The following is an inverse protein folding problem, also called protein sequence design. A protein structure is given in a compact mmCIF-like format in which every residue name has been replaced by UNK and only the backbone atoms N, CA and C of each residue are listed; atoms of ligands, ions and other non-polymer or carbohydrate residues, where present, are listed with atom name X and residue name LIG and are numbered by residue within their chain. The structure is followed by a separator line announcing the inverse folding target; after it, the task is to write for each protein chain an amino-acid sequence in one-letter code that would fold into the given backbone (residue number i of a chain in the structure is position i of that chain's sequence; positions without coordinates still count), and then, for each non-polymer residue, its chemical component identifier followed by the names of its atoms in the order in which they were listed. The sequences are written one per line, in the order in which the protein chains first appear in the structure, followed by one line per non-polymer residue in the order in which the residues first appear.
data_IF_790144571902
#
_entry.id   IF_790144571902
#
_cell.length_a   1.000
_cell.length_b   1.000
_cell.length_c   1.000
_cell.angle_alpha   90.00
_cell.angle_beta   90.00
_cell.angle_gamma   90.00
#
_symmetry.space_group_name_H-M   'P 1'
#
loop_
_entity.id
_entity.type
_entity.pdbx_description
1 polymer ?
#
# COMPACT_ATOMS: atom_id res chain seq x y z
N UNK A 1 48.76 6.24 15.59
CA UNK A 1 47.45 6.13 13.87
C UNK A 1 46.59 5.46 13.69
N UNK A 2 46.85 4.36 14.56
CA UNK A 2 45.12 3.81 14.86
C UNK A 2 43.77 3.77 14.82
N UNK A 3 43.49 5.01 15.40
CA UNK A 3 42.35 5.74 15.73
C UNK A 3 41.92 6.26 14.55
N UNK A 4 42.38 6.57 13.59
CA UNK A 4 42.00 7.09 12.10
C UNK A 4 41.00 6.52 11.10
N UNK A 5 41.28 4.82 11.50
CA UNK A 5 41.00 3.66 10.78
C UNK A 5 39.34 3.01 11.12
N UNK A 6 39.17 3.46 12.47
CA UNK A 6 38.46 3.14 13.37
C UNK A 6 37.17 3.76 13.35
N UNK A 7 37.72 5.10 13.24
CA UNK A 7 36.51 6.30 13.12
C UNK A 7 35.88 6.24 11.33
N UNK A 8 36.51 5.52 10.81
CA UNK A 8 35.92 5.21 8.83
C UNK A 8 35.17 4.27 8.86
N UNK A 9 35.63 3.42 10.13
CA UNK A 9 34.65 1.89 10.22
C UNK A 9 33.17 2.05 10.37
N UNK A 10 33.40 2.56 11.79
CA UNK A 10 32.31 3.45 12.07
C UNK A 10 31.26 4.11 11.48
N UNK A 11 32.24 5.45 11.09
CA UNK A 11 31.01 6.19 9.67
C UNK A 11 30.60 5.34 9.02
N UNK A 12 30.96 4.49 8.17
CA UNK A 12 30.72 3.35 7.03
C UNK A 12 29.83 2.73 7.39
N UNK A 13 29.89 1.99 8.48
CA UNK A 13 28.95 0.98 9.20
C UNK A 13 27.51 1.83 9.41
N UNK A 14 28.10 3.03 10.21
CA UNK A 14 26.55 4.00 10.40
C UNK A 14 25.65 4.41 9.23
N UNK A 15 26.51 4.73 8.33
CA UNK A 15 25.74 5.22 6.73
C UNK A 15 25.23 3.94 6.46
N UNK A 16 26.12 2.73 6.82
CA UNK A 16 25.58 1.23 5.89
C UNK A 16 23.94 1.13 6.35
N UNK A 17 23.86 1.22 7.93
CA UNK A 17 22.50 1.14 9.02
C UNK A 17 21.92 2.09 8.68
N UNK A 18 21.89 2.85 7.92
CA UNK A 18 20.98 4.78 7.73
C UNK A 18 20.57 3.83 6.50
N UNK A 19 21.00 3.21 5.29
CA UNK A 19 20.86 2.87 3.91
C UNK A 19 20.13 1.94 4.37
N UNK A 20 19.67 0.97 5.14
CA UNK A 20 18.83 -0.23 4.82
C UNK A 20 17.30 0.28 5.05
N UNK A 21 16.93 0.40 3.99
CA UNK A 21 15.44 0.81 3.69
C UNK A 21 14.24 0.02 4.03
N UNK A 22 14.11 0.46 5.42
CA UNK A 22 12.51 -0.26 5.85
C UNK A 22 12.13 0.07 4.44
N UNK A 23 11.46 -1.05 3.59
CA UNK A 23 10.21 -0.86 2.67
C UNK A 23 9.20 -1.04 3.91
N UNK A 24 8.76 0.11 4.01
CA UNK A 24 7.34 0.90 4.68
C UNK A 24 6.32 0.18 3.38
N UNK A 25 5.79 -0.74 3.71
CA UNK A 25 4.95 -1.01 2.73
C UNK A 25 3.57 0.36 2.90
N UNK A 26 3.58 0.83 1.56
CA UNK A 26 2.65 1.91 1.47
C UNK A 26 1.24 1.34 1.61
N UNK A 27 0.97 1.32 3.58
CA UNK A 27 -0.55 0.83 4.11
C UNK A 27 -1.16 2.52 3.42
N UNK A 28 -2.50 1.85 3.05
CA UNK A 28 -3.38 3.01 2.86
C UNK A 28 -3.42 4.06 4.14
N UNK A 29 -4.10 5.14 3.59
CA UNK A 29 -3.74 6.40 4.40
C UNK A 29 -5.20 5.75 5.63
N UNK A 30 -4.78 6.54 6.82
CA UNK A 30 -5.42 5.59 8.23
C UNK A 30 -7.54 6.33 7.66
N UNK A 31 -7.34 7.19 7.24
CA UNK A 31 -8.87 7.52 6.62
C UNK A 31 -9.60 6.75 5.39
N UNK A 32 -8.84 6.07 4.80
CA UNK A 32 -9.71 5.36 3.95
C UNK A 32 -10.38 4.17 4.67
N UNK A 33 -11.51 4.17 4.55
CA UNK A 33 -12.67 3.00 4.86
C UNK A 33 -13.44 2.36 4.16
N UNK A 34 -12.83 2.24 2.61
CA UNK A 34 -13.43 1.86 1.51
C UNK A 34 -12.64 0.75 0.90
N UNK A 35 -11.20 0.53 1.51
CA UNK A 35 -10.04 0.16 0.78
C UNK A 35 -9.98 0.01 -0.33
N UNK A 36 -9.96 1.50 -1.08
CA UNK A 36 -9.42 2.10 -2.62
C UNK A 36 -8.92 2.79 -2.05
N UNK A 37 -7.73 2.67 -1.32
CA UNK A 37 -6.78 4.04 -0.73
C UNK A 37 -6.70 5.20 -1.35
N UNK A 38 -8.08 6.12 -1.11
CA UNK A 38 -8.37 7.61 -1.19
C UNK A 38 -9.07 7.68 0.15
N UNK A 39 -8.74 8.96 0.04
CA UNK A 39 -9.66 9.37 1.08
C UNK A 39 -10.46 10.40 0.55
N UNK A 40 -11.86 10.17 0.26
CA UNK A 40 -12.93 10.78 0.10
C UNK A 40 -14.29 10.89 0.42
N UNK A 41 -15.14 11.28 -0.47
CA UNK A 41 -16.51 11.41 0.36
C UNK A 41 -17.18 9.93 0.37
N UNK A 42 -16.80 8.79 -0.27
CA UNK A 42 -16.63 7.21 -0.15
C UNK A 42 -16.51 7.05 1.96
N UNK A 43 -15.56 7.86 2.26
CA UNK A 43 -15.14 6.84 3.36
C UNK A 43 -15.77 8.18 4.18
N UNK A 44 -16.09 9.69 3.96
CA UNK A 44 -16.98 10.34 4.97
C UNK A 44 -18.15 9.61 5.24
N UNK A 45 -18.87 8.95 4.14
CA UNK A 45 -20.17 8.47 3.85
C UNK A 45 -19.71 6.90 4.98
N UNK A 46 -19.12 6.39 4.80
CA UNK A 46 -18.53 5.21 5.68
C UNK A 46 -18.71 5.35 7.40
N UNK A 47 -17.97 6.56 7.87
CA UNK A 47 -17.32 7.10 8.97
C UNK A 47 -19.09 7.65 9.65
N UNK A 48 -19.77 8.72 8.54
CA UNK A 48 -21.21 8.83 9.05
C UNK A 48 -22.09 7.64 9.38
N UNK A 49 -21.73 6.25 8.69
CA UNK A 49 -22.48 5.18 9.46
C UNK A 49 -22.25 4.61 10.41
N UNK A 50 -20.82 4.48 10.83
CA UNK A 50 -20.49 3.74 11.83
C UNK A 50 -20.31 4.88 13.34
N UNK A 51 -20.85 6.22 12.99
CA UNK A 51 -20.84 7.58 13.72
C UNK A 51 -22.13 6.73 14.83
N UNK A 52 -23.06 6.43 14.01
CA UNK A 52 -24.33 6.29 14.61
C UNK A 52 -24.83 4.80 14.68
N UNK A 53 -23.78 3.85 14.47
CA UNK A 53 -23.81 2.52 14.59
C UNK A 53 -23.78 2.51 16.32
N UNK A 54 -24.76 1.46 17.08
CA UNK A 54 -24.75 1.42 18.07
C UNK A 54 -23.96 0.17 18.51
N UNK A 55 -23.15 -0.69 17.82
CA UNK A 55 -22.15 -1.55 17.43
C UNK A 55 -20.84 -1.12 17.60
N UNK A 56 -20.41 0.25 17.60
CA UNK A 56 -18.90 1.35 17.26
C UNK A 56 -19.21 2.06 18.69
N UNK A 57 -19.79 1.80 19.58
CA UNK A 57 -20.15 2.68 20.52
C UNK A 57 -18.50 2.58 21.77
N UNK A 58 -18.04 1.52 21.44
CA UNK A 58 -16.80 0.75 22.01
C UNK A 58 -15.94 0.47 20.89
N UNK A 59 -14.14 0.90 21.63
CA UNK A 59 -13.16 0.24 20.57
C UNK A 59 -13.13 -0.64 19.58
N UNK A 60 -12.76 -0.93 18.76
CA UNK A 60 -12.39 -1.82 17.58
C UNK A 60 -13.70 -1.83 16.12
N UNK A 61 -14.14 -0.66 16.08
CA UNK A 61 -15.02 -0.68 14.33
C UNK A 61 -13.95 -0.15 13.69
N UNK A 62 -14.28 -0.56 12.59
CA UNK A 62 -13.56 -0.01 10.97
C UNK A 62 -13.36 1.38 11.24
N UNK A 63 -14.12 2.56 11.37
CA UNK A 63 -14.07 4.20 12.01
C UNK A 63 -13.39 4.29 13.35
N UNK A 64 -13.68 3.93 14.00
CA UNK A 64 -12.23 4.33 15.22
C UNK A 64 -10.98 3.59 14.86
N UNK A 65 -10.96 4.78 14.54
CA UNK A 65 -9.63 5.07 13.57
C UNK A 65 -7.85 5.25 14.81
N UNK A 66 -7.98 5.85 16.10
CA UNK A 66 -7.53 5.82 17.08
C UNK A 66 -7.21 4.66 17.94
N UNK A 67 -8.69 3.55 18.19
CA UNK A 67 -8.73 2.57 18.67
C UNK A 67 -9.15 2.95 20.11
N UNK A 68 -9.96 4.29 20.69
CA UNK A 68 -10.34 4.39 21.67
C UNK A 68 -11.80 5.03 21.48
N UNK A 69 -12.35 4.55 22.34
CA UNK A 69 -13.73 5.13 22.88
C UNK A 69 -14.78 5.25 21.63
N UNK A 70 -14.43 4.34 20.73
CA UNK A 70 -15.65 4.09 19.73
C UNK A 70 -15.20 5.39 18.48
N UNK A 71 -16.42 5.44 17.62
CA UNK A 71 -16.02 7.03 16.65
C UNK A 71 -16.50 7.95 17.19
N UNK A 72 -15.67 8.80 17.53
CA UNK A 72 -15.96 10.54 18.24
C UNK A 72 -15.12 11.40 17.03
N UNK A 73 -14.78 12.59 17.53
CA UNK A 73 -14.43 13.46 16.68
C UNK A 73 -12.51 13.90 16.77
N UNK A 74 -12.27 13.03 17.39
CA UNK A 74 -10.72 12.16 17.30
C UNK A 74 -10.33 11.75 16.10
N UNK A 75 -11.56 10.43 15.51
CA UNK A 75 -11.58 10.21 14.39
C UNK A 75 -11.38 10.47 13.48
N UNK A 76 -12.73 11.45 13.21
CA UNK A 76 -12.83 12.59 12.27
C UNK A 76 -11.41 13.51 12.00
N UNK A 77 -10.59 14.07 13.21
CA UNK A 77 -9.46 14.69 12.95
C UNK A 77 -8.53 13.98 12.21
N UNK A 78 -8.58 12.39 12.70
CA UNK A 78 -7.61 11.58 11.91
C UNK A 78 -7.87 11.11 10.35
N UNK A 79 -9.45 10.89 10.26
CA UNK A 79 -9.76 10.79 8.52
C UNK A 79 -9.37 12.21 8.25
N UNK A 80 -9.80 13.31 8.46
CA UNK A 80 -9.47 14.83 8.29
C UNK A 80 -7.86 14.65 7.47
N UNK A 81 -6.71 14.74 8.54
CA UNK A 81 -5.71 14.50 8.75
C UNK A 81 -5.11 13.86 7.16
N UNK A 82 -5.74 12.68 6.77
CA UNK A 82 -5.81 12.26 5.66
C UNK A 82 -6.61 12.58 4.12
N UNK A 83 -7.27 13.41 4.24
CA UNK A 83 -8.07 13.88 3.34
C UNK A 83 -7.46 13.97 1.93
N UNK A 84 -7.81 13.90 1.00
CA UNK A 84 -7.67 13.53 -0.49
C UNK A 84 -6.10 13.43 -0.63
N UNK A 85 -5.80 12.39 0.32
CA UNK A 85 -4.44 11.61 0.01
C UNK A 85 -4.38 10.14 -0.71
N UNK A 86 -4.33 9.96 -1.87
CA UNK A 86 -4.59 8.71 -2.52
C UNK A 86 -3.10 7.99 -2.89
N UNK A 87 -2.95 6.73 -2.73
CA UNK A 87 -1.60 6.39 -3.07
C UNK A 87 -2.28 4.80 -3.95
N UNK A 88 -1.55 5.51 -5.13
CA UNK A 88 -1.36 4.72 -6.17
C UNK A 88 -1.23 3.00 -6.06
N UNK A 89 -2.31 2.42 -6.88
CA UNK A 89 -1.85 1.04 -6.61
C UNK A 89 -1.21 0.27 -7.38
N UNK A 90 -0.78 -0.92 -7.34
CA UNK A 90 -0.56 -1.57 -9.18
C UNK A 90 -1.91 -1.86 -10.18
N UNK A 91 -1.77 -1.75 -11.14
CA UNK A 91 -2.57 -2.04 -12.01
C UNK A 91 -2.50 -3.07 -12.96
N UNK A 92 -3.51 -3.40 -13.35
CA UNK A 92 -3.09 -4.32 -14.51
C UNK A 92 -3.47 -3.12 -15.74
N UNK A 93 -2.44 -2.95 -16.76
CA UNK A 93 -1.81 -2.07 -17.47
C UNK A 93 -2.29 -2.64 -19.01
N UNK A 94 -1.50 -3.97 -19.00
CA UNK A 94 -2.14 -4.67 -20.22
C UNK A 94 -2.74 -6.35 -20.27
N UNK A 95 -2.93 -6.72 -21.05
CA UNK A 95 -4.10 -7.83 -20.77
C UNK A 95 -4.05 -8.50 -22.17
N UNK A 96 -2.87 -9.50 -22.71
CA UNK A 96 -2.73 -10.52 -23.66
C UNK A 96 -3.23 -11.89 -23.66
N UNK A 97 -4.50 -11.85 -23.94
CA UNK A 97 -5.24 -13.26 -24.26
C UNK A 97 -4.60 -13.84 -25.75
N UNK A 98 -4.04 -13.27 -26.37
CA UNK A 98 -3.42 -13.71 -27.60
C UNK A 98 -2.32 -13.45 -28.26
N UNK A 99 -1.46 -14.26 -27.85
CA UNK A 99 0.28 -13.70 -28.05
C UNK A 99 0.42 -14.35 -29.59
N UNK A 100 0.18 -13.82 -30.97
CA UNK A 100 0.74 -14.79 -32.14
C UNK A 100 2.26 -14.18 -32.93
N UNK A 101 2.89 -13.42 -31.80
CA UNK A 101 4.17 -13.08 -32.14
C UNK A 101 4.70 -11.22 -31.63
N UNK A 102 4.38 -11.16 -30.44
CA UNK A 102 4.34 -9.81 -29.41
C UNK A 102 5.54 -9.82 -28.28
N UNK A 103 5.40 -10.40 -27.91
CA UNK A 103 6.04 -10.97 -26.74
C UNK A 103 6.59 -12.85 -26.55
N UNK A 104 7.91 -12.85 -26.90
CA UNK A 104 8.02 -14.59 -27.06
C UNK A 104 8.90 -14.91 -25.57
N UNK A 105 8.49 -15.78 -25.04
CA UNK A 105 9.56 -16.44 -24.17
C UNK A 105 10.52 -16.34 -23.85
N UNK A 106 11.36 -15.57 -23.10
CA UNK A 106 13.12 -15.61 -23.28
C UNK A 106 13.28 -17.01 -22.56
N UNK A 107 12.82 -17.92 -22.16
CA UNK A 107 12.79 -19.59 -21.82
C UNK A 107 12.71 -20.50 -23.37
N UNK A 108 11.53 -19.96 -23.70
CA UNK A 108 11.17 -21.10 -24.87
C UNK A 108 11.23 -20.40 -26.42
N UNK A 109 12.01 -20.24 -26.64
CA UNK A 109 12.04 -20.05 -27.89
C UNK A 109 10.77 -20.16 -29.00
N UNK A 110 10.55 -19.09 -30.08
CA UNK A 110 9.28 -20.02 -30.92
C UNK A 110 7.37 -20.17 -30.06
N UNK A 111 7.67 -19.56 -28.67
CA UNK A 111 6.30 -19.80 -27.41
C UNK A 111 6.01 -18.65 -27.32
N UNK A 112 4.82 -17.93 -27.22
CA UNK A 112 4.11 -16.70 -27.34
C UNK A 112 3.12 -17.19 -25.86
N UNK A 113 3.25 -17.48 -25.00
CA UNK A 113 1.91 -17.34 -24.04
C UNK A 113 1.39 -16.01 -23.87
N UNK A 114 0.18 -16.08 -23.18
CA UNK A 114 -0.46 -15.22 -22.71
C UNK A 114 -0.16 -14.55 -21.26
N UNK A 115 -0.06 -13.39 -21.28
CA UNK A 115 0.50 -12.44 -20.45
C UNK A 115 -0.69 -11.44 -19.78
N UNK A 116 -0.29 -10.60 -18.61
CA UNK A 116 -0.60 -9.45 -18.22
C UNK A 116 0.62 -8.53 -17.79
N UNK A 117 -0.01 -7.47 -17.92
CA UNK A 117 1.48 -6.29 -17.35
C UNK A 117 0.53 -5.96 -15.77
N UNK A 118 1.39 -6.40 -14.81
CA UNK A 118 1.52 -5.19 -13.54
C UNK A 118 2.28 -4.40 -13.36
N UNK A 119 1.69 -2.76 -13.43
CA UNK A 119 2.51 -1.82 -13.89
C UNK A 119 1.97 -0.86 -12.52
N UNK A 120 3.38 -0.69 -11.70
CA UNK A 120 3.31 0.04 -10.54
C UNK A 120 3.79 1.53 -11.05
N UNK A 121 2.50 2.49 -10.63
CA UNK A 121 2.44 3.98 -10.79
C UNK A 121 3.48 4.61 -9.93
N UNK A 122 3.23 4.32 -8.92
CA UNK A 122 4.50 4.78 -7.85
C UNK A 122 6.09 4.93 -8.34
N UNK A 123 6.84 5.76 -7.92
CA UNK A 123 8.28 5.95 -7.06
C UNK A 123 8.94 5.19 -6.44
N UNK A 124 7.77 4.10 -5.50
CA UNK A 124 8.20 3.20 -4.99
C UNK A 124 8.02 1.81 -4.78
N UNK A 125 9.59 1.42 -4.53
CA UNK A 125 8.35 -0.13 -4.49
C UNK A 125 7.16 -0.63 -4.10
N UNK A 126 6.61 -1.59 -4.48
CA UNK A 126 5.27 -2.36 -3.94
C UNK A 126 5.65 -3.64 -3.76
N UNK A 127 5.33 -4.31 -2.70
CA UNK A 127 5.87 -5.69 -2.01
C UNK A 127 4.22 -6.91 -2.75
N UNK A 128 4.71 -7.00 -3.53
CA UNK A 128 3.62 -8.26 -4.36
C UNK A 128 3.19 -9.43 -3.43
N UNK A 129 3.86 -10.05 -2.53
CA UNK A 129 4.44 -10.97 -1.99
C UNK A 129 2.42 -11.21 -0.99
N UNK A 130 2.13 -12.43 -0.98
CA UNK A 130 0.57 -12.91 -0.92
C UNK A 130 -0.65 -12.28 -2.41
N UNK A 131 0.12 -11.76 -2.94
CA UNK A 131 -1.30 -11.18 -4.04
C UNK A 131 -0.84 -12.62 -5.36
N UNK A 132 -2.40 -12.93 -5.82
CA UNK A 132 -3.03 -13.87 -6.93
C UNK A 132 -3.91 -13.40 -7.48
N UNK A 133 -3.68 -14.19 -8.39
CA UNK A 133 -5.14 -13.72 -9.37
C UNK A 133 -6.49 -14.74 -8.74
N UNK A 134 -7.47 -14.18 -8.50
CA UNK A 134 -8.59 -14.77 -8.01
C UNK A 134 -9.68 -14.41 -9.03
N UNK A 135 -10.68 -15.96 -9.17
CA UNK A 135 -12.03 -15.21 -9.37
C UNK A 135 -13.05 -14.37 -8.56
N UNK A 136 -14.11 -13.45 -9.02
CA UNK A 136 -14.94 -13.31 -7.62
C UNK A 136 -15.61 -14.68 -7.04
N UNK A 137 -14.90 -15.03 -6.11
CA UNK A 137 -16.19 -16.45 -4.86
C UNK A 137 -16.78 -14.98 -4.11
#
# INVERSE_FOLDING_TARGET
MENLGSIKITLLILVLIISLDVSVVAACPVGDLNNDCKVDFTDVRKFAWYWLDTNCLSSNCIADLDGVNGVNMADLALLSKSWLIEIPRPVISEFMAVNDGILEDPCDPYEFPDWIEIYNPTDTTINLNGWYLANWN
#
